data_IF_532340364505
#
_entry.id   IF_532340364505
#
_cell.length_a   1.000
_cell.length_b   1.000
_cell.length_c   1.000
_cell.angle_alpha   90.00
_cell.angle_beta   90.00
_cell.angle_gamma   90.00
#
_symmetry.space_group_name_H-M   'P 1'
#
loop_
_entity.id
_entity.type
_entity.pdbx_description
1 polymer ?
#
# COMPACT_ATOMS: atom_id res chain seq x y z
N UNK A 1 -17.97 -7.62 -5.47
CA UNK A 1 -17.88 -7.02 -3.90
C UNK A 1 -16.45 -6.90 -3.91
N UNK A 2 -15.55 -5.86 -3.55
CA UNK A 2 -14.68 -5.76 -3.85
C UNK A 2 -13.48 -6.77 -2.31
N UNK A 3 -13.11 -7.27 -2.35
CA UNK A 3 -12.49 -8.37 -1.23
C UNK A 3 -12.02 -6.81 -0.53
N UNK A 4 -11.94 -7.06 1.00
CA UNK A 4 -11.23 -5.95 1.59
C UNK A 4 -10.02 -6.83 1.88
N UNK A 5 -8.91 -6.35 0.75
CA UNK A 5 -7.80 -7.18 1.55
C UNK A 5 -7.35 -6.40 2.21
N UNK A 6 -6.63 -6.84 3.80
CA UNK A 6 -5.63 -6.25 4.77
C UNK A 6 -4.49 -6.38 4.43
N UNK A 7 -3.47 -5.49 3.92
CA UNK A 7 -1.88 -5.64 3.66
C UNK A 7 -1.38 -5.28 4.95
N UNK A 8 -0.53 -6.40 5.11
CA UNK A 8 0.56 -6.48 6.52
C UNK A 8 1.72 -6.46 5.66
N UNK A 9 2.61 -5.37 6.87
CA UNK A 9 3.97 -5.51 6.76
C UNK A 9 4.41 -5.80 8.50
N UNK A 10 5.69 -6.88 8.06
CA UNK A 10 6.22 -7.38 9.48
C UNK A 10 7.85 -7.49 9.17
N UNK A 11 8.35 -6.80 10.51
CA UNK A 11 9.71 -6.63 10.23
C UNK A 11 10.72 -7.68 9.91
N UNK A 12 10.11 -9.50 10.41
CA UNK A 12 11.31 -10.17 10.45
C UNK A 12 10.43 -11.34 9.79
N UNK A 13 11.46 -12.34 9.28
CA UNK A 13 10.81 -13.55 8.54
C UNK A 13 10.95 -14.37 9.87
N UNK A 14 11.62 -14.27 11.16
CA UNK A 14 12.43 -15.45 11.73
C UNK A 14 11.88 -15.36 13.15
N UNK A 15 10.21 -15.00 13.56
CA UNK A 15 9.71 -15.42 14.68
C UNK A 15 8.21 -15.89 14.25
N UNK A 16 7.53 -16.78 14.94
CA UNK A 16 5.88 -17.07 14.99
C UNK A 16 5.11 -15.93 15.33
N UNK A 17 5.46 -14.21 15.50
CA UNK A 17 4.80 -13.23 15.47
C UNK A 17 5.36 -12.00 15.02
N UNK A 18 4.69 -11.05 14.43
CA UNK A 18 5.17 -9.65 13.86
C UNK A 18 5.50 -8.96 15.02
N UNK A 19 6.69 -8.05 14.87
CA UNK A 19 7.24 -7.31 15.66
C UNK A 19 6.16 -6.17 16.01
N UNK A 20 6.04 -5.67 15.10
CA UNK A 20 4.98 -4.53 14.25
C UNK A 20 4.07 -4.74 12.96
N UNK A 21 3.02 -4.44 12.93
CA UNK A 21 1.94 -4.73 12.08
C UNK A 21 1.24 -3.25 11.70
N UNK A 22 1.34 -3.38 10.85
CA UNK A 22 0.03 -1.80 9.86
C UNK A 22 -0.84 -2.70 9.34
N UNK A 23 -1.87 -2.31 8.91
CA UNK A 23 -2.89 -2.68 8.20
C UNK A 23 -3.39 -1.69 7.17
N UNK A 24 -3.03 -1.59 6.00
CA UNK A 24 -3.23 -1.17 5.04
C UNK A 24 -5.03 -0.97 4.38
N UNK A 25 -5.94 0.06 4.17
CA UNK A 25 -6.80 -0.57 3.09
C UNK A 25 -6.54 -0.39 1.81
N UNK A 26 -7.25 -1.56 1.15
CA UNK A 26 -6.66 -2.05 0.05
C UNK A 26 -7.45 -1.18 -1.03
N UNK A 27 -8.36 0.17 -0.93
CA UNK A 27 -8.43 1.35 -1.38
C UNK A 27 -7.21 1.87 -1.74
N UNK A 28 -6.15 2.59 -1.04
CA UNK A 28 -5.54 3.05 -0.66
C UNK A 28 -4.28 2.54 -1.51
N UNK A 29 -4.16 1.30 -1.21
CA UNK A 29 -3.13 0.24 -2.30
C UNK A 29 -3.47 0.17 -4.15
N UNK A 30 -4.35 0.13 -4.26
CA UNK A 30 -4.85 0.26 -5.54
C UNK A 30 -4.46 1.95 -5.79
N UNK A 31 -5.43 2.85 -5.43
CA UNK A 31 -5.13 4.05 -5.54
C UNK A 31 -3.44 4.52 -6.03
N UNK A 32 -2.87 3.95 -5.43
CA UNK A 32 -1.15 4.15 -5.39
C UNK A 32 -0.60 3.07 -6.13
N UNK A 33 -1.12 2.10 -6.77
CA UNK A 33 0.00 1.27 -7.01
C UNK A 33 0.95 1.05 -8.37
N UNK A 34 0.33 2.32 -9.09
CA UNK A 34 1.37 2.08 -10.17
C UNK A 34 3.15 2.94 -9.42
N UNK A 35 2.69 3.65 -8.41
CA UNK A 35 4.01 4.15 -7.45
C UNK A 35 4.50 2.87 -6.87
N UNK A 36 3.80 2.33 -6.25
CA UNK A 36 3.88 1.05 -5.43
C UNK A 36 4.60 -0.30 -6.63
N UNK A 37 4.44 -0.32 -7.66
CA UNK A 37 5.14 -0.88 -9.01
C UNK A 37 6.31 -0.54 -8.58
N UNK A 38 7.33 0.12 -8.61
CA UNK A 38 8.81 0.62 -8.67
C UNK A 38 9.23 -0.18 -7.57
N UNK A 39 8.82 -0.90 -6.51
CA UNK A 39 9.89 -0.73 -5.27
C UNK A 39 10.24 -2.15 -5.59
N UNK A 40 11.71 -2.28 -5.40
CA UNK A 40 11.89 -4.25 -5.67
C UNK A 40 11.85 -4.43 -4.80
N UNK A 41 11.05 -6.09 -5.23
CA UNK A 41 10.56 -6.91 -4.17
C UNK A 41 10.85 -8.47 -4.70
N UNK A 42 10.66 -9.60 -3.46
CA UNK A 42 10.85 -10.26 -3.79
C UNK A 42 9.46 -11.16 -3.25
N UNK A 43 9.02 -12.53 -4.06
CA UNK A 43 8.15 -13.95 -3.47
C UNK A 43 8.96 -14.43 -3.07
N UNK A 44 8.71 -15.09 -1.86
CA UNK A 44 9.20 -16.28 -1.05
C UNK A 44 8.44 -17.67 -1.74
N UNK A 45 6.99 -17.51 -2.06
CA UNK A 45 6.53 -18.49 -2.82
C UNK A 45 6.93 -18.94 -3.92
N UNK A 46 7.63 -17.95 -4.94
CA UNK A 46 8.05 -18.31 -6.27
C UNK A 46 9.17 -18.66 -6.24
N UNK A 47 10.20 -17.64 -5.40
CA UNK A 47 11.39 -17.79 -5.38
C UNK A 47 12.23 -16.87 -6.45
N UNK A 48 11.24 -15.53 -6.56
CA UNK A 48 11.53 -14.78 -7.50
C UNK A 48 11.63 -13.70 -7.06
N UNK A 49 12.52 -12.64 -7.89
CA UNK A 49 12.40 -10.79 -7.82
C UNK A 49 11.43 -10.35 -8.37
N UNK A 50 10.87 -9.64 -8.29
CA UNK A 50 9.83 -8.84 -8.97
C UNK A 50 9.92 -7.19 -8.40
N UNK A 51 8.46 -6.51 -9.45
CA UNK A 51 8.37 -5.45 -8.67
C UNK A 51 7.44 -5.15 -8.06
N UNK A 52 6.80 -4.59 -6.72
CA UNK A 52 5.53 -4.01 -6.09
C UNK A 52 5.17 -4.58 -4.97
N UNK A 53 3.62 -4.92 -4.78
CA UNK A 53 3.57 -5.59 -3.67
C UNK A 53 2.53 -7.05 -4.25
N UNK A 54 2.50 -8.21 -3.59
CA UNK A 54 1.79 -9.37 -4.08
C UNK A 54 0.66 -8.74 -3.42
N UNK A 55 -0.27 -8.51 -4.24
CA UNK A 55 -1.76 -8.85 -3.84
C UNK A 55 -2.59 -9.80 -3.36
N UNK A 56 -1.80 -10.91 -3.46
CA UNK A 56 -2.46 -11.85 -3.25
C UNK A 56 -1.57 -13.07 -2.31
N UNK A 57 -0.63 -12.58 -1.48
CA UNK A 57 0.13 -13.42 -1.26
C UNK A 57 1.51 -12.35 -0.72
N UNK A 58 2.26 -12.86 -0.16
CA UNK A 58 3.34 -12.33 0.87
C UNK A 58 4.44 -11.79 -0.21
N UNK A 59 4.79 -10.57 0.23
CA UNK A 59 5.94 -9.77 -0.31
C UNK A 59 7.41 -9.38 0.82
N UNK A 60 8.02 -9.93 -0.16
CA UNK A 60 9.59 -9.32 0.89
C UNK A 60 10.33 -8.19 0.15
N UNK A 61 10.37 -7.17 0.92
CA UNK A 61 11.06 -5.85 0.81
C UNK A 61 12.24 -6.09 1.37
N UNK A 62 13.34 -5.97 0.33
CA UNK A 62 15.13 -5.95 1.30
C UNK A 62 15.34 -4.63 0.81
N UNK A 63 16.53 -3.85 1.13
CA UNK A 63 17.02 -2.77 1.86
C UNK A 63 16.43 -1.89 0.86
N UNK A 64 17.08 -1.97 -0.68
CA UNK A 64 16.67 -0.91 -1.37
C UNK A 64 15.69 -1.00 -2.16
N UNK A 65 14.67 -2.02 -1.79
CA UNK A 65 13.03 -0.98 -1.98
C UNK A 65 12.20 -0.90 -0.81
N UNK A 66 12.96 -1.33 0.46
CA UNK A 66 12.34 -0.50 1.81
C UNK A 66 12.55 1.61 1.72
N UNK A 67 13.90 1.16 1.42
CA UNK A 67 14.62 2.72 0.93
C UNK A 67 13.21 3.73 0.32
N UNK A 68 13.28 3.01 -0.82
CA UNK A 68 12.62 3.78 -2.04
C UNK A 68 10.57 3.68 -1.77
N UNK A 69 10.39 2.35 -1.07
CA UNK A 69 8.91 2.55 -0.59
C UNK A 69 9.04 3.64 0.82
N UNK A 70 9.86 3.60 1.66
CA UNK A 70 9.64 4.63 2.44
C UNK A 70 9.46 5.85 1.65
N UNK A 71 10.50 6.66 0.90
CA UNK A 71 10.34 8.00 -0.14
C UNK A 71 8.98 8.06 -0.64
N UNK A 72 8.48 6.80 -1.04
CA UNK A 72 6.97 7.00 -1.71
C UNK A 72 6.09 7.21 -1.07
N UNK A 73 6.02 6.76 0.00
CA UNK A 73 4.53 6.60 1.05
C UNK A 73 4.71 8.27 1.82
N UNK A 74 6.28 9.04 1.93
CA UNK A 74 6.25 9.79 2.45
C UNK A 74 5.95 11.34 1.55
N UNK A 75 6.24 10.61 0.01
CA UNK A 75 5.33 11.45 -0.80
C UNK A 75 4.02 11.65 -1.28
N UNK A 76 3.40 10.80 -1.00
CA UNK A 76 2.31 10.74 -0.63
C UNK A 76 1.52 11.43 0.59
N UNK A 77 2.14 11.00 1.59
CA UNK A 77 1.17 11.29 2.31
C UNK A 77 1.73 13.12 2.62
N UNK A 78 2.81 13.85 1.79
CA UNK A 78 2.71 15.02 1.91
C UNK A 78 2.04 15.82 0.90
N UNK A 79 1.46 15.28 -0.34
CA UNK A 79 1.00 15.32 -1.03
C UNK A 79 -0.95 15.25 -0.49
N UNK A 80 -1.21 14.36 0.23
CA UNK A 80 -2.34 14.05 0.61
C UNK A 80 -2.67 15.07 2.14
N UNK A 81 -1.55 15.56 2.66
CA UNK A 81 -1.78 16.41 3.64
C UNK A 81 -2.33 17.90 3.00
N UNK A 82 -2.18 18.55 1.72
CA UNK A 82 -2.60 19.62 1.07
C UNK A 82 -3.97 19.34 0.97
N UNK A 83 -4.54 18.26 0.79
CA UNK A 83 -6.19 18.16 0.75
C UNK A 83 -6.73 18.46 1.60
N UNK A 84 -8.22 19.46 1.21
CA UNK A 84 -8.87 19.22 2.52
C UNK A 84 -9.38 18.48 3.35
N UNK A 85 -10.23 18.40 4.56
CA UNK A 85 -9.94 17.54 5.63
C UNK A 85 -10.83 16.30 5.34
N UNK A 86 -11.60 16.46 4.43
CA UNK A 86 -12.28 15.56 4.21
C UNK A 86 -12.47 15.11 2.07
N UNK A 87 -12.13 14.09 1.39
CA UNK A 87 -12.36 14.43 0.10
C UNK A 87 -12.55 12.90 -0.52
N UNK A 88 -12.60 12.59 -2.08
CA UNK A 88 -13.21 11.44 -2.50
C UNK A 88 -11.52 10.85 -3.31
N UNK A 89 -11.75 9.80 -3.61
CA UNK A 89 -10.34 8.91 -4.32
C UNK A 89 -11.43 8.46 -5.53
N UNK A 90 -10.57 8.44 -6.57
CA UNK A 90 -11.57 7.50 -7.87
C UNK A 90 -11.14 6.02 -7.23
N UNK A 91 -12.12 5.24 -6.98
CA UNK A 91 -11.64 3.49 -7.07
C UNK A 91 -11.92 2.79 -8.42
N UNK A 92 -12.17 1.60 -8.33
CA UNK A 92 -12.82 1.14 -9.21
C UNK A 92 -13.40 1.60 -10.69
N UNK A 93 -13.20 0.68 -11.65
CA UNK A 93 -14.18 0.94 -12.59
C UNK A 93 -15.42 -0.35 -12.64
N UNK A 94 -16.35 0.09 -12.56
CA UNK A 94 -17.78 -0.95 -12.28
C UNK A 94 -18.44 -0.95 -13.13
N UNK A 95 -18.75 -1.92 -14.51
CA UNK A 95 -19.64 -1.86 -15.51
C UNK A 95 -20.72 -2.88 -15.23
N UNK A 96 -21.74 -2.58 -16.07
CA UNK A 96 -23.20 -3.25 -16.12
C UNK A 96 -23.23 -4.35 -16.93
N UNK A 97 -23.66 -5.16 -17.49
CA UNK A 97 -23.62 -6.04 -18.55
C UNK A 97 -24.15 -5.25 -20.32
N UNK A 98 -24.61 -4.32 -20.09
CA UNK A 98 -24.82 -3.31 -20.92
C UNK A 98 -23.73 -2.41 -21.16
N UNK A 99 -22.17 -2.57 -20.59
CA UNK A 99 -21.38 -1.77 -20.95
C UNK A 99 -21.35 -0.33 -20.77
N UNK A 100 -22.16 0.37 -19.81
CA UNK A 100 -21.72 1.46 -18.95
C UNK A 100 -21.41 1.04 -17.75
N UNK A 101 -20.64 1.93 -17.18
CA UNK A 101 -20.22 1.77 -15.93
C UNK A 101 -19.62 3.41 -15.39
N UNK A 102 -19.22 3.38 -14.05
CA UNK A 102 -18.90 3.93 -13.30
C UNK A 102 -17.27 3.92 -12.39
N UNK A 103 -16.47 4.80 -12.41
CA UNK A 103 -16.13 4.96 -11.06
C UNK A 103 -16.31 4.88 -9.79
N UNK A 104 -15.86 3.96 -8.98
CA UNK A 104 -16.09 4.40 -7.57
C UNK A 104 -15.24 5.36 -6.99
N UNK A 105 -16.43 6.21 -5.93
CA UNK A 105 -16.09 6.98 -5.33
C UNK A 105 -15.50 7.03 -4.05
N UNK A 106 -14.24 7.11 -3.38
CA UNK A 106 -13.76 6.44 -1.65
C UNK A 106 -13.51 7.80 -0.92
N UNK A 107 -14.38 7.40 -0.36
CA UNK A 107 -14.71 9.16 0.99
C UNK A 107 -13.34 8.44 2.04
N UNK A 108 -12.33 9.66 1.77
CA UNK A 108 -10.87 9.37 2.78
C UNK A 108 -11.52 10.76 3.35
N UNK A 109 -10.37 10.56 4.98
CA UNK A 109 -10.13 11.71 5.69
C UNK A 109 -8.89 11.81 5.23
N UNK A 110 -7.99 12.95 5.36
CA UNK A 110 -6.39 13.12 4.74
C UNK A 110 -5.84 12.69 6.15
N UNK A 111 -6.53 12.84 7.50
CA UNK A 111 -5.33 12.72 8.57
C UNK A 111 -5.34 10.87 8.88
N UNK A 112 -6.31 10.18 8.34
CA UNK A 112 -6.06 8.46 8.40
C UNK A 112 -5.26 8.03 6.98
N UNK A 113 -5.73 8.72 6.47
CA UNK A 113 -4.50 8.69 4.56
C UNK A 113 -3.10 8.85 5.33
N UNK A 114 -2.79 10.29 5.52
CA UNK A 114 -1.44 11.10 5.59
C UNK A 114 -0.94 10.04 6.92
N UNK A 115 -1.79 9.36 8.24
CA UNK A 115 -1.16 8.79 9.44
C UNK A 115 -1.04 7.29 8.50
N UNK A 116 -1.81 6.36 7.69
CA UNK A 116 -1.40 5.12 7.75
C UNK A 116 -0.25 5.51 6.35
N UNK A 117 0.33 6.17 5.57
CA UNK A 117 1.56 6.37 4.88
C UNK A 117 2.58 6.62 5.93
N UNK A 118 2.67 7.16 7.15
CA UNK A 118 3.45 7.98 7.92
C UNK A 118 3.96 6.84 8.84
N UNK A 119 3.36 5.76 8.65
CA UNK A 119 3.15 4.59 9.31
C UNK A 119 4.02 3.78 8.63
N UNK A 120 3.43 3.77 7.51
CA UNK A 120 4.27 2.61 6.87
C UNK A 120 5.56 3.29 6.13
N UNK A 121 5.93 4.26 5.93
CA UNK A 121 7.18 4.62 5.97
C UNK A 121 8.21 4.60 7.12
N UNK A 122 8.07 4.84 8.67
CA UNK A 122 8.32 4.48 9.84
C UNK A 122 8.87 2.52 9.83
N UNK A 123 7.81 1.95 9.16
CA UNK A 123 8.02 0.64 9.36
C UNK A 123 9.40 0.31 7.78
N UNK A 124 9.28 1.03 7.05
CA UNK A 124 9.62 0.75 5.61
C UNK A 124 11.77 1.26 6.20
N UNK A 125 11.44 2.53 6.91
CA UNK A 125 12.73 2.76 7.84
C UNK A 125 13.26 1.97 8.70
N UNK A 126 12.43 1.32 9.41
CA UNK A 126 13.05 0.14 10.89
C UNK A 126 13.58 -1.02 10.16
N UNK A 127 12.95 -0.79 8.46
CA UNK A 127 13.63 -2.44 8.39
C UNK A 127 15.29 -2.17 7.93
N UNK A 128 16.23 -1.18 8.20
CA UNK A 128 17.10 -1.06 8.25
C UNK A 128 18.09 -1.41 9.95
N UNK A 129 17.62 -1.41 10.57
CA UNK A 129 17.93 -1.72 12.01
C UNK A 129 17.51 -3.41 12.62
#
# INVERSE_FOLDING_TARGET
MGLTHEFFLVRSESDDEPVEQVVLSDNLVLYIQDSLRWIPSFNPSTQEDYFGLNYHGITLIRHEGANLLKDICLSWSRLFSLAPSTFQLTGDFVSDDNGNGYYEKLNCTRDDLTKSLLTLAAIAEMAFY
#
